data_IF_972764225785
#
_entry.id   IF_972764225785
#
_cell.length_a   1.000
_cell.length_b   1.000
_cell.length_c   1.000
_cell.angle_alpha   90.00
_cell.angle_beta   90.00
_cell.angle_gamma   90.00
#
_symmetry.space_group_name_H-M   'P 1'
#
loop_
_entity.id
_entity.type
_entity.pdbx_description
1 polymer ?
#
# COMPACT_ATOMS: atom_id res chain seq x y z
N UNK A 1 -12.05 -14.83 -8.44
CA UNK A 1 -11.73 -14.53 -7.46
C UNK A 1 -10.85 -15.22 -7.22
N UNK A 2 -9.68 -15.20 -6.43
CA UNK A 2 -8.64 -16.13 -5.33
C UNK A 2 -9.15 -16.75 -4.44
N UNK A 3 -8.72 -18.18 -4.76
CA UNK A 3 -8.65 -19.16 -3.87
C UNK A 3 -8.48 -18.91 -2.66
N UNK A 4 -8.90 -19.76 -1.11
CA UNK A 4 -8.31 -19.32 0.12
C UNK A 4 -6.61 -20.03 -0.21
N UNK A 5 -6.35 -21.00 -0.83
CA UNK A 5 -5.04 -21.70 -0.60
C UNK A 5 -4.06 -20.97 -1.52
N UNK A 6 -4.51 -20.16 -2.53
CA UNK A 6 -3.95 -18.62 -3.43
C UNK A 6 -3.35 -17.98 -2.49
N UNK A 7 -4.82 -17.48 -1.48
CA UNK A 7 -4.59 -16.27 -0.46
C UNK A 7 -3.38 -16.94 0.53
N UNK A 8 -3.09 -17.64 0.98
CA UNK A 8 -2.37 -18.53 1.82
C UNK A 8 -0.78 -18.83 1.28
N UNK A 9 -0.82 -18.72 -0.03
CA UNK A 9 0.14 -19.41 -0.30
C UNK A 9 1.13 -17.77 -0.72
N UNK A 10 -0.03 -16.94 -1.32
CA UNK A 10 0.51 -15.35 -1.84
C UNK A 10 0.81 -14.77 -0.22
N UNK A 11 0.41 -14.98 0.61
CA UNK A 11 0.60 -13.93 2.52
C UNK A 11 1.93 -15.01 2.58
N UNK A 12 2.17 -16.23 2.49
CA UNK A 12 3.09 -16.83 2.85
C UNK A 12 4.23 -16.28 1.81
N UNK A 13 4.24 -16.15 0.45
CA UNK A 13 5.19 -15.74 -0.15
C UNK A 13 5.51 -14.28 0.46
N UNK A 14 4.81 -13.59 0.56
CA UNK A 14 4.75 -11.92 1.12
C UNK A 14 5.84 -11.72 2.12
N UNK A 15 5.76 -12.70 2.57
CA UNK A 15 6.48 -12.39 4.23
C UNK A 15 7.70 -13.18 4.59
N UNK A 16 8.00 -14.20 3.09
CA UNK A 16 9.13 -14.95 3.04
C UNK A 16 9.99 -13.35 2.60
N UNK A 17 9.58 -12.29 1.18
CA UNK A 17 9.96 -11.80 0.54
C UNK A 17 10.35 -10.33 1.34
N UNK A 18 9.49 -10.67 2.74
CA UNK A 18 9.60 -9.11 4.08
C UNK A 18 10.60 -9.60 4.62
N UNK A 19 11.43 -10.80 4.48
CA UNK A 19 12.32 -11.16 4.97
C UNK A 19 13.75 -11.52 4.06
N UNK A 20 13.60 -10.69 3.17
CA UNK A 20 14.35 -10.51 1.87
C UNK A 20 14.76 -12.49 1.07
N UNK A 21 13.98 -13.54 1.13
CA UNK A 21 14.12 -14.58 1.06
C UNK A 21 14.31 -14.70 -1.02
N UNK A 22 15.07 -15.48 -1.20
CA UNK A 22 15.40 -15.23 -2.87
C UNK A 22 14.30 -16.08 -3.22
N UNK A 23 13.78 -17.01 -2.64
CA UNK A 23 12.83 -17.97 -3.47
C UNK A 23 11.67 -17.73 -3.05
N UNK A 24 11.15 -16.53 -2.23
CA UNK A 24 9.90 -16.46 -2.18
C UNK A 24 9.12 -15.71 -3.55
N UNK A 25 9.95 -15.28 -4.25
CA UNK A 25 9.36 -14.62 -5.78
C UNK A 25 8.57 -15.90 -6.30
N UNK A 26 9.01 -17.30 -6.45
CA UNK A 26 8.22 -18.41 -6.80
C UNK A 26 7.16 -18.99 -6.76
N UNK A 27 6.90 -18.55 -5.81
CA UNK A 27 5.76 -19.14 -5.45
C UNK A 27 4.20 -18.47 -5.46
N UNK A 28 4.48 -16.93 -6.23
CA UNK A 28 3.32 -15.64 -6.66
C UNK A 28 3.31 -16.59 -7.80
N UNK A 29 1.71 -16.79 -7.96
CA UNK A 29 1.33 -16.55 -9.57
C UNK A 29 1.27 -16.01 -10.44
N UNK A 30 2.60 -15.66 -11.57
CA UNK A 30 2.26 -14.84 -12.07
C UNK A 30 1.78 -15.26 -13.23
N UNK A 31 0.64 -16.20 -13.89
CA UNK A 31 0.07 -16.15 -14.68
C UNK A 31 -1.12 -15.00 -14.83
N UNK A 32 -1.51 -14.93 -16.32
CA UNK A 32 -2.33 -13.99 -16.90
C UNK A 32 -4.18 -14.08 -15.66
N UNK A 33 -4.31 -15.08 -15.41
CA UNK A 33 -5.35 -15.23 -14.11
C UNK A 33 -4.90 -14.50 -12.87
N UNK A 34 -3.75 -15.02 -12.26
CA UNK A 34 -2.73 -14.83 -11.16
C UNK A 34 -2.62 -13.18 -10.99
N UNK A 35 -2.47 -12.99 -12.11
CA UNK A 35 -2.58 -11.44 -12.23
C UNK A 35 -3.45 -10.41 -12.46
N UNK A 36 -4.67 -10.88 -12.48
CA UNK A 36 -6.04 -10.20 -12.57
C UNK A 36 -6.46 -10.72 -10.76
N UNK A 37 -6.58 -11.73 -10.10
CA UNK A 37 -6.70 -12.26 -9.10
C UNK A 37 -5.83 -11.69 -8.19
N UNK A 38 -4.60 -10.40 -8.21
CA UNK A 38 -3.78 -10.46 -7.21
C UNK A 38 -4.29 -8.97 -6.86
N UNK A 39 -5.07 -8.18 -7.75
CA UNK A 39 -5.89 -6.77 -7.56
C UNK A 39 -7.29 -6.92 -6.10
N UNK A 40 -7.35 -8.43 -6.56
CA UNK A 40 -8.13 -8.86 -4.98
C UNK A 40 -7.68 -8.28 -3.78
N UNK A 41 -6.59 -8.56 -3.48
CA UNK A 41 -5.40 -8.07 -2.04
C UNK A 41 -6.05 -7.02 -1.77
N UNK A 42 -6.27 -5.80 -2.81
CA UNK A 42 -7.18 -4.72 -1.82
C UNK A 42 -8.02 -5.14 -0.84
N UNK A 43 -8.68 -6.08 -0.69
CA UNK A 43 -10.14 -6.44 -0.16
C UNK A 43 -9.33 -6.44 1.29
N UNK A 44 -8.12 -7.17 1.16
CA UNK A 44 -7.34 -7.55 2.56
C UNK A 44 -6.68 -6.35 3.28
N UNK A 45 -6.28 -5.51 2.76
CA UNK A 45 -5.57 -4.20 2.83
C UNK A 45 -6.93 -3.05 3.14
N UNK A 46 -7.91 -3.31 3.02
CA UNK A 46 -9.01 -2.22 2.84
C UNK A 46 -9.48 -2.13 4.24
N UNK A 47 -9.39 -3.20 5.70
CA UNK A 47 -9.93 -3.10 6.92
C UNK A 47 -8.60 -2.31 7.72
N UNK A 48 -7.31 -2.92 7.43
CA UNK A 48 -5.95 -1.80 8.19
C UNK A 48 -6.23 -0.11 7.27
N UNK A 49 -6.25 -0.61 6.51
CA UNK A 49 -6.50 1.42 5.63
C UNK A 49 -7.49 1.79 6.91
N UNK A 50 -9.04 0.94 6.76
CA UNK A 50 -10.01 1.90 7.56
C UNK A 50 -9.48 2.24 9.02
N UNK A 51 -8.76 1.28 10.22
CA UNK A 51 -7.99 1.48 10.64
C UNK A 51 -6.66 2.61 10.95
N UNK A 52 -6.45 2.87 10.12
CA UNK A 52 -5.64 4.04 9.78
C UNK A 52 -5.79 5.64 9.26
N UNK A 53 -6.61 5.63 8.58
CA UNK A 53 -7.76 6.82 8.36
C UNK A 53 -8.60 6.77 9.55
N UNK A 54 -9.13 6.10 10.42
CA UNK A 54 -9.92 6.14 11.65
C UNK A 54 -9.18 7.18 12.88
N UNK A 55 -7.77 6.58 12.79
CA UNK A 55 -7.09 6.91 13.86
C UNK A 55 -5.92 8.49 13.45
N UNK A 56 -6.34 8.93 11.93
CA UNK A 56 -6.12 10.49 11.32
C UNK A 56 -7.01 11.33 11.46
N UNK A 57 -8.26 11.17 11.20
CA UNK A 57 -9.64 11.52 11.99
C UNK A 57 -9.57 11.57 13.25
N UNK A 58 -9.72 11.02 14.44
CA UNK A 58 -9.51 11.09 15.83
C UNK A 58 -7.88 12.61 16.30
N UNK A 59 -7.22 11.97 15.58
CA UNK A 59 -5.95 12.77 15.55
C UNK A 59 -6.28 14.46 15.13
N UNK A 60 -7.04 14.53 14.16
CA UNK A 60 -7.06 15.69 13.27
C UNK A 60 -8.33 16.74 14.63
N UNK A 61 -9.41 15.67 14.55
CA UNK A 61 -10.86 16.28 15.53
C UNK A 61 -10.23 16.46 17.16
N UNK A 62 -9.14 16.23 17.64
CA UNK A 62 -8.25 16.15 18.86
C UNK A 62 -7.40 17.19 18.83
N UNK A 63 -7.05 17.65 17.53
CA UNK A 63 -5.76 19.21 17.29
C UNK A 63 -6.41 20.51 17.61
N UNK A 64 -7.95 20.31 16.60
CA UNK A 64 -8.56 21.43 15.89
C UNK A 64 -10.26 20.94 16.13
N UNK A 65 -10.95 21.32 17.72
CA UNK A 65 -12.40 20.95 17.38
C UNK A 65 -13.16 21.89 16.74
N UNK A 66 -12.40 22.71 16.09
CA UNK A 66 -12.77 24.00 14.61
C UNK A 66 -12.91 23.38 13.59
N UNK A 67 -11.86 22.65 13.74
CA UNK A 67 -11.78 22.07 12.26
C UNK A 67 -12.65 20.64 11.72
N UNK A 68 -13.69 21.34 10.14
CA UNK A 68 -14.71 20.27 9.75
C UNK A 68 -14.21 19.27 9.90
N UNK A 69 -13.97 17.95 10.34
CA UNK A 69 -13.94 16.50 9.81
C UNK A 69 -14.76 16.06 9.00
N UNK A 70 -14.37 15.15 8.16
CA UNK A 70 -15.43 14.75 7.39
C UNK A 70 -15.88 13.61 7.70
N UNK A 71 -17.04 13.22 8.10
CA UNK A 71 -17.50 12.27 8.81
C UNK A 71 -18.71 11.41 8.08
N UNK A 72 -19.00 10.37 8.40
CA UNK A 72 -19.88 9.66 7.31
C UNK A 72 -19.75 9.28 6.32
N UNK A 73 -20.63 9.28 5.39
CA UNK A 73 -20.74 8.84 4.07
C UNK A 73 -19.61 9.57 2.89
N UNK A 74 -19.60 11.00 3.16
CA UNK A 74 -18.21 11.52 2.35
C UNK A 74 -17.19 10.25 2.82
N UNK A 75 -16.32 10.89 4.02
CA UNK A 75 -15.31 10.35 4.44
C UNK A 75 -15.05 9.31 4.03
N UNK A 76 -16.16 8.02 3.98
CA UNK A 76 -15.93 6.65 3.25
C UNK A 76 -15.70 6.36 1.55
N UNK A 77 -16.63 7.58 0.65
CA UNK A 77 -16.30 7.67 -0.47
C UNK A 77 -14.93 8.29 -0.75
N UNK A 78 -14.73 9.33 -0.23
CA UNK A 78 -13.53 9.73 -0.76
C UNK A 78 -12.30 8.57 -0.18
N UNK A 79 -12.14 8.23 0.98
CA UNK A 79 -10.84 7.33 1.08
C UNK A 79 -10.98 5.97 0.60
N UNK A 80 -11.83 5.52 0.07
CA UNK A 80 -12.66 4.34 -1.07
C UNK A 80 -12.06 4.62 -1.99
N UNK A 81 -12.15 5.96 -2.67
CA UNK A 81 -11.47 6.47 -4.11
C UNK A 81 -10.04 6.72 -4.01
N UNK A 82 -9.54 7.46 -3.10
CA UNK A 82 -8.29 7.43 -2.52
C UNK A 82 -7.18 5.95 -2.65
N UNK A 83 -7.72 5.11 -2.19
CA UNK A 83 -7.59 3.73 -1.56
C UNK A 83 -7.34 2.96 -3.45
N UNK A 84 -8.35 3.15 -3.68
CA UNK A 84 -8.70 2.46 -5.30
C UNK A 84 -7.85 3.24 -6.47
N UNK A 85 -7.96 4.64 -6.59
CA UNK A 85 -6.69 5.12 -7.36
C UNK A 85 -4.98 4.98 -7.38
N UNK A 86 -4.62 5.06 -5.80
CA UNK A 86 -3.68 4.24 -5.32
C UNK A 86 -3.12 3.43 -6.10
N UNK A 87 -3.83 2.28 -5.68
CA UNK A 87 -4.02 1.05 -5.92
C UNK A 87 -3.57 0.71 -7.56
N UNK A 88 -4.55 1.52 -8.29
CA UNK A 88 -4.37 1.31 -10.07
C UNK A 88 -2.79 2.24 -10.91
N UNK A 89 -3.04 3.44 -9.64
CA UNK A 89 -1.64 4.48 -10.24
C UNK A 89 -0.41 3.59 -10.81
N UNK A 90 -0.03 3.28 -9.98
CA UNK A 90 1.55 2.52 -10.27
C UNK A 90 1.51 1.58 -11.40
N UNK A 91 0.54 0.83 -11.09
CA UNK A 91 0.31 -0.66 -12.06
C UNK A 91 0.29 0.72 -13.70
N UNK A 92 -0.63 1.36 -13.91
CA UNK A 92 -1.03 2.27 -14.99
C UNK A 92 0.06 2.91 -15.19
N UNK A 93 1.05 3.45 -14.95
CA UNK A 93 2.12 4.52 -15.23
C UNK A 93 3.16 3.08 -15.38
N UNK A 94 3.36 2.39 -14.13
CA UNK A 94 4.65 1.65 -15.35
C UNK A 94 4.23 0.52 -16.35
N UNK A 95 2.53 0.15 -16.77
CA UNK A 95 2.28 -0.51 -17.99
C UNK A 95 2.95 0.18 -19.45
N UNK A 96 3.14 1.48 -19.01
CA UNK A 96 3.19 2.92 -20.11
C UNK A 96 4.62 3.21 -19.84
N UNK A 97 5.63 2.92 -18.77
CA UNK A 97 6.78 2.88 -18.54
C UNK A 97 7.68 1.48 -18.55
N UNK A 98 7.02 0.55 -18.98
CA UNK A 98 7.44 -0.69 -19.34
C UNK A 98 8.49 -1.11 -19.72
N UNK A 99 8.23 -0.64 -21.49
CA UNK A 99 9.09 -0.33 -22.60
C UNK A 99 10.30 0.36 -22.23
N UNK A 100 10.15 1.75 -22.13
CA UNK A 100 11.31 2.35 -22.75
C UNK A 100 12.26 2.29 -20.79
N UNK A 101 11.73 1.59 -20.13
CA UNK A 101 12.56 0.98 -18.74
C UNK A 101 13.11 0.19 -18.82
N UNK A 102 12.82 -0.78 -20.20
CA UNK A 102 13.15 -2.35 -19.90
C UNK A 102 12.56 -3.51 -18.91
N UNK A 103 11.36 -3.07 -18.38
CA UNK A 103 10.79 -4.26 -17.78
C UNK A 103 9.98 -4.62 -17.63
N UNK A 104 9.34 -4.62 -19.07
CA UNK A 104 8.28 -5.06 -19.80
C UNK A 104 7.96 -6.75 -19.77
N UNK A 105 9.35 -7.42 -19.37
CA UNK A 105 9.22 -8.90 -19.39
C UNK A 105 8.95 -9.35 -17.74
N UNK A 106 9.60 -8.52 -16.97
CA UNK A 106 9.51 -8.70 -15.56
C UNK A 106 7.99 -7.66 -14.91
N UNK A 107 7.08 -7.15 -15.25
CA UNK A 107 6.22 -5.84 -15.46
C UNK A 107 5.02 -6.64 -14.38
N UNK A 108 4.85 -8.04 -14.92
CA UNK A 108 3.38 -8.77 -14.37
C UNK A 108 4.11 -9.45 -13.21
N UNK A 109 4.80 -9.70 -12.36
CA UNK A 109 5.76 -10.24 -11.42
C UNK A 109 5.68 -9.37 -10.40
N UNK A 110 6.36 -7.86 -11.13
CA UNK A 110 5.90 -6.78 -9.88
C UNK A 110 4.71 -6.60 -9.56
N UNK A 111 3.79 -6.82 -10.16
CA UNK A 111 2.53 -6.14 -10.07
C UNK A 111 2.00 -7.49 -8.93
N UNK A 112 2.07 -8.63 -9.35
CA UNK A 112 1.73 -9.57 -8.16
C UNK A 112 2.22 -9.62 -6.99
N UNK A 113 3.74 -9.44 -6.83
CA UNK A 113 4.43 -9.34 -5.83
C UNK A 113 3.65 -7.95 -4.89
N UNK A 114 4.03 -7.13 -5.89
CA UNK A 114 3.10 -5.99 -4.96
C UNK A 114 1.89 -5.93 -4.38
N UNK A 115 0.77 -5.96 -5.61
CA UNK A 115 -0.14 -6.43 -4.56
C UNK A 115 -0.32 -7.03 -3.39
N UNK A 116 -0.41 -8.67 -3.33
CA UNK A 116 0.11 -9.45 -2.29
C UNK A 116 1.04 -9.04 -1.08
N UNK A 117 2.25 -8.22 -1.51
CA UNK A 117 2.80 -7.68 -0.43
C UNK A 117 1.88 -6.43 0.22
N UNK A 118 1.60 -6.05 0.04
CA UNK A 118 0.76 -4.62 0.24
C UNK A 118 -0.25 -4.96 1.42
N UNK A 119 -0.83 -5.94 1.08
CA UNK A 119 -1.02 -6.59 2.70
C UNK A 119 -0.24 -6.50 4.19
N UNK A 120 0.96 -7.56 4.10
CA UNK A 120 1.85 -7.58 4.97
C UNK A 120 2.15 -5.90 5.29
N UNK A 121 2.62 -5.08 3.93
CA UNK A 121 3.07 -3.48 4.46
C UNK A 121 1.74 -2.93 5.19
N UNK A 122 0.17 -3.29 4.87
CA UNK A 122 -0.70 -2.12 5.76
C UNK A 122 -0.70 -2.80 6.71
N UNK A 123 -0.68 -4.07 7.79
CA UNK A 123 -0.87 -4.23 8.45
C UNK A 123 -0.52 -3.79 10.24
N UNK A 124 1.12 -3.20 9.70
CA UNK A 124 1.74 -2.58 10.95
C UNK A 124 0.94 -1.11 11.16
N UNK A 125 0.83 -0.22 10.16
CA UNK A 125 0.07 0.69 9.56
C UNK A 125 -1.71 0.84 10.04
N UNK A 126 -2.64 -0.03 10.09
CA UNK A 126 -3.50 -0.71 10.82
C UNK A 126 -4.32 -1.09 12.00
N UNK A 127 -2.62 -2.12 12.66
CA UNK A 127 -2.71 -2.17 13.88
C UNK A 127 -2.58 -0.59 15.10
N UNK A 128 -1.39 -0.02 14.49
CA UNK A 128 -0.90 1.18 14.87
C UNK A 128 -2.37 2.13 15.51
N UNK A 129 -3.11 2.48 14.19
CA UNK A 129 -4.45 2.92 14.00
C UNK A 129 -5.34 2.45 14.56
N UNK A 130 -6.09 1.25 15.19
CA UNK A 130 -6.11 0.32 16.04
C UNK A 130 -6.31 0.93 17.28
N UNK A 131 -5.14 1.02 17.72
CA UNK A 131 -4.50 1.17 19.08
C UNK A 131 -4.76 2.95 19.21
N UNK A 132 -4.66 3.83 18.46
CA UNK A 132 -4.68 4.83 18.40
C UNK A 132 -7.01 4.92 18.64
N UNK A 133 -7.18 4.56 18.12
CA UNK A 133 -8.76 4.37 18.09
C UNK A 133 -9.17 4.25 19.40
N UNK A 134 -8.85 2.94 20.01
CA UNK A 134 -9.26 2.52 21.32
C UNK A 134 -9.09 3.27 22.13
N UNK A 135 -7.85 4.13 21.94
CA UNK A 135 -7.15 4.98 23.13
C UNK A 135 -6.18 3.98 23.90
N UNK A 136 -5.54 2.94 23.35
CA UNK A 136 -4.26 2.02 23.86
C UNK A 136 -3.04 3.50 24.10
N UNK A 137 -2.83 3.66 23.02
CA UNK A 137 -1.68 4.97 22.85
C UNK A 137 -1.97 6.67 22.06
N UNK A 138 -1.79 7.21 22.83
CA UNK A 138 -2.03 8.39 22.18
C UNK A 138 -1.26 9.10 21.09
N UNK A 139 -2.10 10.18 20.26
CA UNK A 139 -1.72 10.08 18.68
C UNK A 139 0.14 10.32 18.54
N UNK A 140 0.50 11.38 19.28
CA UNK A 140 1.95 11.61 19.23
C UNK A 140 3.25 10.36 19.07
N UNK A 141 2.96 9.35 20.25
CA UNK A 141 3.50 8.19 19.97
C UNK A 141 3.10 7.29 18.68
N UNK A 142 1.89 7.04 18.37
CA UNK A 142 0.87 6.43 17.39
C UNK A 142 1.54 7.09 15.98
N UNK A 143 2.21 8.78 15.98
CA UNK A 143 2.47 8.71 15.31
C UNK A 143 3.96 8.56 15.04
N UNK A 144 4.90 8.72 16.09
CA UNK A 144 6.49 8.19 16.01
C UNK A 144 6.05 7.11 15.19
N UNK A 145 5.35 5.75 15.65
CA UNK A 145 5.45 4.54 15.50
C UNK A 145 5.10 4.35 13.69
N UNK A 146 3.70 5.00 13.50
CA UNK A 146 3.67 4.98 11.90
C UNK A 146 4.64 5.61 11.16
N UNK A 147 5.61 6.55 11.72
CA UNK A 147 7.18 7.26 10.95
C UNK A 147 7.83 5.72 10.87
N UNK A 148 8.16 4.92 11.82
CA UNK A 148 8.87 3.39 12.05
C UNK A 148 8.04 2.84 10.84
N UNK A 149 7.27 2.52 10.81
CA UNK A 149 6.10 1.81 9.82
C UNK A 149 6.32 2.14 8.42
N UNK A 150 6.60 3.27 8.60
CA UNK A 150 6.47 3.68 7.06
C UNK A 150 8.11 3.37 6.39
N UNK A 151 9.36 3.55 7.47
CA UNK A 151 10.89 3.24 7.27
C UNK A 151 10.50 1.89 6.81
N UNK A 152 10.39 0.80 7.77
CA UNK A 152 10.16 -0.71 7.37
C UNK A 152 9.48 -0.67 6.08
N UNK A 153 8.07 -0.28 5.75
CA UNK A 153 7.40 -0.42 4.52
C UNK A 153 8.27 -0.14 3.20
N UNK A 154 8.78 1.02 3.33
CA UNK A 154 9.69 1.84 2.07
C UNK A 154 11.08 0.56 1.88
N UNK A 155 11.61 0.18 2.74
CA UNK A 155 12.63 -1.07 2.75
C UNK A 155 11.98 -1.95 2.20
N UNK A 156 10.91 -2.12 2.50
CA UNK A 156 10.22 -3.69 2.07
C UNK A 156 9.85 -3.16 0.56
N UNK A 157 9.31 -2.74 0.15
CA UNK A 157 8.85 -1.90 -1.17
C UNK A 157 10.61 -2.03 -2.02
N UNK A 158 11.13 -1.32 -1.81
CA UNK A 158 12.57 -1.77 -2.35
C UNK A 158 12.91 -3.16 -2.48
N UNK A 159 12.60 -4.24 -1.45
CA UNK A 159 13.09 -5.11 -1.48
C UNK A 159 12.21 -5.97 -2.73
N UNK A 160 11.10 -5.58 -2.77
CA UNK A 160 9.76 -6.02 -3.55
C UNK A 160 10.70 -5.38 -5.08
N UNK A 161 11.02 -4.35 -5.09
CA UNK A 161 10.99 -3.61 -6.47
C UNK A 161 12.04 -4.31 -7.08
N UNK A 162 13.38 -4.73 -6.33
CA UNK A 162 14.61 -5.55 -6.61
C UNK A 162 14.82 -6.92 -6.69
N UNK A 163 13.55 -8.04 -6.27
CA UNK A 163 13.72 -8.93 -6.49
C UNK A 163 12.70 -9.23 -7.75
N UNK A 164 11.56 -8.47 -7.66
CA UNK A 164 10.37 -8.97 -8.62
C UNK A 164 10.71 -8.33 -10.21
N UNK A 165 11.36 -7.04 -10.31
CA UNK A 165 12.35 -6.72 -11.63
C UNK A 165 13.14 -7.30 -11.74
N UNK A 166 14.35 -7.86 -10.98
CA UNK A 166 15.29 -8.44 -11.14
C UNK A 166 16.76 -7.12 -11.41
N UNK A 167 16.59 -5.85 -11.29
CA UNK A 167 17.06 -4.66 -11.27
C UNK A 167 17.78 -4.59 -10.25
N UNK A 168 19.01 -3.52 -10.48
CA UNK A 168 20.01 -3.25 -9.63
C UNK A 168 19.66 -1.74 -8.51
N UNK A 169 19.96 -1.63 -7.83
CA UNK A 169 20.08 -1.21 -6.52
C UNK A 169 19.58 0.35 -6.48
N UNK A 170 20.00 1.32 -7.65
CA UNK A 170 19.82 2.71 -8.16
C UNK A 170 17.77 2.71 -8.54
N UNK A 171 18.23 1.50 -9.53
CA UNK A 171 16.80 1.33 -10.23
C UNK A 171 15.42 1.22 -9.45
N UNK A 172 15.73 0.34 -8.49
CA UNK A 172 14.69 -0.46 -7.46
C UNK A 172 14.82 1.13 -6.58
N UNK A 173 15.49 1.61 -6.06
CA UNK A 173 15.21 3.11 -5.38
C UNK A 173 14.69 3.64 -5.72
N UNK A 174 14.75 4.25 -7.47
CA UNK A 174 13.59 4.99 -8.39
C UNK A 174 12.70 4.33 -8.60
N UNK A 175 12.14 3.06 -8.83
CA UNK A 175 10.81 2.51 -8.40
C UNK A 175 10.19 2.82 -6.93
N UNK A 176 10.56 2.97 -5.99
CA UNK A 176 10.13 3.23 -4.73
C UNK A 176 9.11 5.12 -4.91
N UNK A 177 11.04 5.57 -5.07
CA UNK A 177 10.48 7.04 -5.09
C UNK A 177 9.49 7.65 -6.38
N UNK A 178 9.41 6.92 -7.15
CA UNK A 178 8.09 6.98 -8.10
C UNK A 178 6.53 6.67 -7.31
N UNK A 179 6.93 5.25 -7.15
CA UNK A 179 5.59 5.08 -6.30
C UNK A 179 4.80 5.97 -5.09
N UNK A 180 5.91 6.82 -4.14
CA UNK A 180 5.87 7.41 -3.31
C UNK A 180 5.58 8.85 -3.64
N UNK A 181 6.24 9.29 -4.86
CA UNK A 181 5.29 10.49 -5.19
C UNK A 181 4.39 10.66 -5.90
N UNK A 182 3.92 8.78 -6.51
CA UNK A 182 2.80 8.81 -7.37
C UNK A 182 1.52 9.05 -5.90
N UNK A 183 1.81 8.19 -5.26
CA UNK A 183 1.12 8.21 -3.95
C UNK A 183 0.57 9.50 -3.19
N UNK A 184 1.59 10.34 -2.81
CA UNK A 184 1.48 11.58 -2.15
C UNK A 184 0.89 12.52 -3.23
N UNK A 185 1.02 12.72 -4.44
CA UNK A 185 0.62 13.65 -5.24
C UNK A 185 -0.87 13.65 -5.69
N UNK A 186 -1.76 11.54 -5.56
CA UNK A 186 -2.86 11.37 -5.64
C UNK A 186 -3.91 12.09 -4.45
N UNK A 187 -3.18 11.87 -2.89
CA UNK A 187 -3.24 12.15 -2.23
C UNK A 187 -3.66 13.38 -2.29
N UNK A 188 -2.84 14.20 -2.35
CA UNK A 188 -3.06 15.55 -2.21
C UNK A 188 -3.69 16.35 -2.95
N UNK A 189 -4.26 15.50 -4.31
CA UNK A 189 -5.18 15.97 -5.32
C UNK A 189 -6.12 15.48 -4.90
N UNK A 190 -6.62 14.50 -4.35
CA UNK A 190 -8.06 14.10 -3.59
C UNK A 190 -8.12 14.93 -2.55
N UNK A 191 -7.60 15.34 -1.53
CA UNK A 191 -7.94 16.22 -0.81
C UNK A 191 -8.24 17.15 -0.92
N UNK A 192 -7.56 18.14 -1.73
CA UNK A 192 -7.81 19.13 -2.41
C UNK A 192 -9.50 19.20 -3.42
N UNK A 193 -9.61 17.85 -3.79
CA UNK A 193 -11.03 17.80 -4.68
C UNK A 193 -12.18 17.87 -3.44
N UNK A 194 -11.84 17.22 -2.47
CA UNK A 194 -12.86 17.01 -1.48
C UNK A 194 -12.83 17.85 -0.35
N UNK A 195 -11.81 18.81 0.18
CA UNK A 195 -11.67 20.13 0.65
C UNK A 195 -13.33 20.76 1.04
N UNK A 196 -13.88 20.97 1.76
CA UNK A 196 -14.84 22.04 1.61
C UNK A 196 -14.50 23.66 1.29
N UNK A 197 -15.47 23.64 0.44
CA UNK A 197 -15.10 25.82 -0.65
C UNK A 197 -16.16 26.59 0.70
#
# INVERSE_FOLDING_TARGET
MPTTEEIARSLTAAWELFLDRADAMRRFDVSVEGFWRSFAAVLLVAPFYAFAVLADARTVAGSDPLMPVESGMGMLVHNAVGLLLDWIALPLILALLARPLGISRHYSEFIVARNWCAVIGAVPFGLIGLLIVIGAIDSEFGGILMFAALIVVLRYNYIIARRALDVGTGFALGIVALDFVVSLTLALTIDGLFAPQ
#
